data_IF_199147271174
#
_entry.id   IF_199147271174
#
_cell.length_a   1.000
_cell.length_b   1.000
_cell.length_c   1.000
_cell.angle_alpha   90.00
_cell.angle_beta   90.00
_cell.angle_gamma   90.00
#
_symmetry.space_group_name_H-M   'P 1'
#
loop_
_entity.id
_entity.type
_entity.pdbx_description
1 polymer ?
#
# COMPACT_ATOMS: atom_id res chain seq x y z
N UNK A 1 20.58 8.80 -2.79
CA UNK A 1 19.61 7.89 -1.77
C UNK A 1 19.12 6.86 -2.10
N UNK A 2 19.29 5.38 -1.97
CA UNK A 2 19.43 4.45 -2.50
C UNK A 2 18.38 3.34 -1.84
N UNK A 3 17.43 3.96 -1.29
CA UNK A 3 16.26 3.10 -0.70
C UNK A 3 14.95 3.01 -1.17
N UNK A 4 14.82 1.55 -1.51
CA UNK A 4 13.63 1.42 -1.87
C UNK A 4 12.35 0.82 -0.71
N UNK A 5 11.26 2.22 -1.10
CA UNK A 5 9.80 1.74 -0.06
C UNK A 5 8.61 1.46 -1.05
N UNK A 6 8.93 -0.21 -0.11
CA UNK A 6 7.54 -1.20 -0.34
C UNK A 6 6.49 -1.01 0.85
N UNK A 7 5.52 -0.35 0.90
CA UNK A 7 4.73 0.28 1.13
C UNK A 7 2.98 -1.06 1.31
N UNK A 8 2.12 -1.13 2.37
CA UNK A 8 1.05 -2.27 2.45
C UNK A 8 1.21 -3.17 1.88
N UNK A 9 2.70 -4.03 2.39
CA UNK A 9 3.34 -5.35 2.25
C UNK A 9 3.84 -6.13 3.50
N UNK A 10 3.66 -7.64 3.16
CA UNK A 10 4.25 -8.14 4.40
C UNK A 10 5.22 -8.84 3.74
N UNK A 11 6.01 -9.60 5.32
CA UNK A 11 6.91 -10.66 4.57
C UNK A 11 6.45 -11.38 4.68
N UNK A 12 6.67 -12.50 3.49
CA UNK A 12 5.93 -13.87 3.24
C UNK A 12 6.92 -14.53 3.93
N UNK A 13 8.47 -15.05 3.10
CA UNK A 13 9.16 -16.07 3.46
C UNK A 13 10.31 -14.87 3.14
N UNK A 14 11.77 -15.66 4.16
CA UNK A 14 13.21 -15.70 3.75
C UNK A 14 13.99 -16.94 3.95
N UNK A 15 14.91 -16.57 2.66
CA UNK A 15 15.70 -18.17 2.29
C UNK A 15 17.04 -17.71 2.42
N UNK A 16 17.96 -18.62 2.62
CA UNK A 16 18.98 -18.07 2.33
C UNK A 16 20.11 -18.05 3.86
N UNK A 17 21.16 -17.31 3.72
CA UNK A 17 21.72 -17.13 4.55
C UNK A 17 22.49 -16.22 4.18
N UNK A 18 23.55 -15.81 5.65
CA UNK A 18 24.29 -14.19 5.63
C UNK A 18 24.63 -13.72 4.09
N UNK A 19 24.40 -12.64 3.81
CA UNK A 19 24.94 -11.73 2.39
C UNK A 19 24.73 -12.67 1.41
N UNK A 20 23.67 -13.20 1.21
CA UNK A 20 22.34 -13.79 0.78
C UNK A 20 21.13 -14.71 0.69
N UNK A 21 20.35 -13.51 1.05
CA UNK A 21 19.02 -13.56 1.59
C UNK A 21 18.34 -13.36 -0.07
N UNK A 22 17.33 -14.43 -0.02
CA UNK A 22 16.07 -14.29 -0.86
C UNK A 22 14.67 -13.94 -0.25
N UNK A 23 14.53 -12.90 -0.16
CA UNK A 23 13.38 -12.54 0.51
C UNK A 23 11.86 -12.53 -0.61
N UNK A 24 10.59 -13.14 -0.19
CA UNK A 24 9.21 -13.26 -0.56
C UNK A 24 8.49 -11.67 -0.27
N UNK A 25 8.52 -11.14 -0.99
CA UNK A 25 7.30 -10.07 -0.12
C UNK A 25 5.85 -9.87 -0.85
N UNK A 26 4.73 -10.28 -0.44
CA UNK A 26 3.54 -9.86 -0.89
C UNK A 26 3.42 -8.69 -0.72
N UNK A 27 3.11 -7.88 -2.22
CA UNK A 27 2.57 -6.38 -1.70
C UNK A 27 0.62 -6.49 -1.85
N UNK A 28 0.01 -6.07 -1.33
CA UNK A 28 -1.64 -6.51 -1.09
C UNK A 28 -1.43 -5.58 -1.97
N UNK A 29 -2.97 -5.71 -2.97
CA UNK A 29 -3.76 -5.07 -3.60
C UNK A 29 -4.16 -4.12 -3.46
N UNK A 30 -4.30 -3.04 -3.57
CA UNK A 30 -4.92 -1.81 -3.55
C UNK A 30 -6.34 -1.49 -4.12
N UNK A 31 -6.63 -2.64 -5.33
CA UNK A 31 -7.31 -2.10 -6.16
C UNK A 31 -7.39 -0.73 -7.01
N UNK A 32 -6.41 -0.11 -6.81
CA UNK A 32 -6.12 1.00 -7.50
C UNK A 32 -4.76 1.58 -7.82
N UNK A 33 -4.79 2.03 -9.50
CA UNK A 33 -3.41 1.74 -10.56
C UNK A 33 -2.52 3.06 -9.17
N UNK A 34 -1.65 2.89 -9.20
CA UNK A 34 -0.35 3.76 -7.66
C UNK A 34 -0.15 4.60 -8.54
N UNK A 35 0.27 4.60 -9.84
CA UNK A 35 1.39 5.44 -10.52
C UNK A 35 0.43 6.21 -10.91
N UNK A 36 -1.23 6.13 -11.25
CA UNK A 36 -2.38 7.07 -11.92
C UNK A 36 -2.81 7.82 -10.39
N UNK A 37 -2.91 7.21 -9.66
CA UNK A 37 -3.68 7.85 -7.75
C UNK A 37 -3.03 9.07 -7.60
N UNK A 38 -3.27 10.17 -7.87
CA UNK A 38 -2.56 11.63 -6.86
C UNK A 38 -3.36 11.69 -5.78
N UNK A 39 -3.87 10.84 -5.08
CA UNK A 39 -4.63 11.32 -3.28
C UNK A 39 -5.32 12.02 -3.17
N UNK A 40 -6.05 12.48 -4.01
CA UNK A 40 -7.17 13.64 -4.62
C UNK A 40 -8.37 13.34 -2.95
N UNK A 41 -8.58 12.00 -2.87
CA UNK A 41 -9.60 11.95 -1.99
C UNK A 41 -10.94 11.33 -2.78
N UNK A 42 -11.13 12.00 -3.94
CA UNK A 42 -12.59 12.35 -4.48
C UNK A 42 -13.50 10.48 -4.85
N UNK A 43 -11.75 9.55 -4.97
CA UNK A 43 -13.07 8.21 -4.79
C UNK A 43 -13.74 7.83 -3.40
N UNK A 44 -13.42 8.55 -2.34
CA UNK A 44 -14.06 8.28 -1.04
C UNK A 44 -15.25 8.98 -1.05
N UNK A 45 -15.27 10.40 -1.37
CA UNK A 45 -16.53 11.39 -1.49
C UNK A 45 -17.53 10.76 -1.80
N UNK A 46 -17.32 10.65 -3.03
CA UNK A 46 -18.37 9.34 -4.12
C UNK A 46 -18.44 8.53 -4.16
N UNK A 47 -18.13 7.31 -2.87
CA UNK A 47 -18.32 6.30 -2.73
C UNK A 47 -19.99 5.83 -2.18
N UNK A 48 -20.87 5.22 -2.95
CA UNK A 48 -21.85 4.82 -2.37
C UNK A 48 -22.35 3.94 -1.20
N UNK A 49 -21.18 3.25 -0.54
CA UNK A 49 -20.61 2.71 0.79
C UNK A 49 -20.06 3.73 2.09
N UNK A 50 -20.80 3.69 2.68
CA UNK A 50 -20.32 4.24 4.03
C UNK A 50 -19.55 3.78 4.88
N UNK A 51 -18.64 3.62 4.85
CA UNK A 51 -17.56 3.10 6.16
C UNK A 51 -17.39 3.96 7.21
N UNK A 52 -17.77 3.93 8.57
CA UNK A 52 -18.14 4.83 9.96
C UNK A 52 -16.79 4.98 10.34
N UNK A 53 -15.57 4.50 9.27
CA UNK A 53 -14.00 4.86 10.12
C UNK A 53 -13.08 5.94 9.19
N UNK A 54 -13.52 6.43 8.42
CA UNK A 54 -12.63 7.25 7.45
C UNK A 54 -13.12 8.77 7.73
N UNK A 55 -12.75 9.59 9.04
CA UNK A 55 -12.94 10.50 9.43
C UNK A 55 -12.08 11.32 8.27
N UNK A 56 -12.57 11.89 7.37
CA UNK A 56 -11.66 12.86 6.39
C UNK A 56 -12.17 14.13 7.14
N UNK A 57 -10.61 14.72 7.41
CA UNK A 57 -10.91 16.07 7.81
C UNK A 57 -11.14 16.94 6.91
N UNK A 58 -12.57 17.65 7.16
CA UNK A 58 -13.17 18.57 6.24
C UNK A 58 -12.54 19.83 6.86
N UNK A 59 -11.57 20.28 6.11
CA UNK A 59 -11.80 21.93 6.14
C UNK A 59 -12.87 22.98 6.59
#
# INVERSE_FOLDING_TARGET
MNIELITYADLESVEGSAGNFKVKIKKRARSIDMDRCTGCGSCVENCPVTHQGVQVPRA
#
